data_IF_224285561682
#
_entry.id   IF_224285561682
#
_cell.length_a   1.000
_cell.length_b   1.000
_cell.length_c   1.000
_cell.angle_alpha   90.00
_cell.angle_beta   90.00
_cell.angle_gamma   90.00
#
_symmetry.space_group_name_H-M   'P 1'
#
loop_
_entity.id
_entity.type
_entity.pdbx_description
1 polymer ?
#
# COMPACT_ATOMS: atom_id res chain seq x y z
N UNK A 1 -15.10 -1.66 -1.02
CA UNK A 1 -13.75 -1.48 -1.44
C UNK A 1 -13.64 -2.67 -2.46
N UNK A 2 -12.29 -2.04 -3.53
CA UNK A 2 -11.92 -3.47 -4.36
C UNK A 2 -10.95 -3.86 -3.74
N UNK A 3 -11.26 -5.62 -3.88
CA UNK A 3 -9.82 -5.92 -3.39
C UNK A 3 -8.77 -6.50 -4.75
N UNK A 4 -7.49 -5.85 -4.58
CA UNK A 4 -6.42 -5.80 -5.45
C UNK A 4 -5.04 -6.29 -5.09
N UNK A 5 -4.41 -6.43 -5.78
CA UNK A 5 -2.84 -6.43 -5.33
C UNK A 5 -2.01 -5.36 -5.33
N UNK A 6 -1.16 -5.09 -4.63
CA UNK A 6 -0.23 -3.98 -3.94
C UNK A 6 0.23 -3.41 -5.32
N UNK A 7 1.09 -4.28 -6.19
CA UNK A 7 1.83 -4.05 -7.38
C UNK A 7 0.54 -2.58 -8.34
N UNK A 8 -0.55 -3.16 -8.45
CA UNK A 8 -1.92 -2.54 -9.18
C UNK A 8 -2.09 -1.09 -8.64
N UNK A 9 -1.69 -1.02 -7.41
CA UNK A 9 -1.95 0.29 -6.90
C UNK A 9 -0.64 1.01 -7.12
N UNK A 10 -1.08 2.44 -8.46
CA UNK A 10 -0.06 2.99 -8.92
C UNK A 10 0.53 3.98 -7.47
N UNK A 11 1.64 4.87 -7.57
CA UNK A 11 2.57 4.99 -7.00
C UNK A 11 2.21 6.59 -6.42
N UNK A 12 2.10 6.79 -4.98
CA UNK A 12 1.35 8.51 -4.61
C UNK A 12 -0.05 7.38 -4.28
N UNK A 13 -0.96 6.58 -4.78
CA UNK A 13 -2.14 6.58 -4.50
C UNK A 13 -1.93 5.53 -3.04
N UNK A 14 -3.69 5.35 -2.28
CA UNK A 14 -4.20 5.24 -1.31
C UNK A 14 -4.75 3.47 -1.18
N UNK A 15 -4.25 3.27 -0.05
CA UNK A 15 -4.62 1.50 -0.26
C UNK A 15 -5.27 1.45 1.51
N UNK A 16 -5.92 0.14 1.53
CA UNK A 16 -5.63 -0.42 3.00
C UNK A 16 -5.58 -1.57 3.00
N UNK A 17 -4.70 -2.59 4.08
CA UNK A 17 -4.67 -3.75 4.40
C UNK A 17 -5.55 -4.61 4.60
N UNK A 18 -6.88 -4.16 5.45
CA UNK A 18 -8.10 -4.90 5.35
C UNK A 18 -9.20 -4.34 4.81
N UNK A 19 -10.24 -4.87 4.52
CA UNK A 19 -11.29 -4.44 4.11
C UNK A 19 -12.46 -3.81 5.14
N UNK A 20 -11.82 -2.00 5.70
CA UNK A 20 -12.90 -2.12 6.50
C UNK A 20 -12.54 -0.57 6.27
N UNK A 21 -13.65 0.47 5.97
CA UNK A 21 -13.42 2.08 5.98
C UNK A 21 -12.31 2.50 7.34
N UNK A 22 -12.60 2.23 8.20
CA UNK A 22 -11.58 2.78 9.54
C UNK A 22 -10.49 2.29 9.71
N UNK A 23 -10.11 1.15 8.73
CA UNK A 23 -8.66 0.89 8.72
C UNK A 23 -7.93 1.74 8.65
N UNK A 24 -6.14 2.08 9.13
CA UNK A 24 -5.07 2.56 8.51
C UNK A 24 -4.81 2.83 7.08
N UNK A 25 -5.29 4.06 6.64
CA UNK A 25 -4.56 3.96 4.58
C UNK A 25 -3.20 4.68 4.88
N UNK A 26 -2.70 3.56 3.68
CA UNK A 26 -1.09 3.63 3.36
C UNK A 26 -1.11 4.44 1.79
N UNK A 27 0.16 4.61 1.79
CA UNK A 27 0.23 4.95 0.66
C UNK A 27 1.82 4.57 0.31
N UNK A 28 1.30 4.04 -1.69
CA UNK A 28 2.79 3.36 -2.17
C UNK A 28 3.24 4.00 -2.54
N UNK A 29 4.97 4.05 -2.28
CA UNK A 29 5.66 4.39 -2.38
C UNK A 29 6.52 3.86 -3.70
N UNK A 30 7.77 4.06 -3.68
CA UNK A 30 8.91 3.48 -4.94
C UNK A 30 8.90 1.99 -4.59
N UNK A 31 9.15 1.34 -5.93
CA UNK A 31 9.35 -0.03 -5.75
C UNK A 31 11.13 0.03 -5.48
N UNK A 32 11.33 -1.05 -4.51
CA UNK A 32 12.57 -1.19 -4.42
C UNK A 32 12.73 -2.44 -4.77
N UNK A 33 14.28 -2.02 -5.76
CA UNK A 33 14.26 -3.50 -7.08
C UNK A 33 15.22 -4.76 -5.89
N UNK A 34 16.45 -4.21 -5.38
CA UNK A 34 16.36 -5.09 -4.29
C UNK A 34 16.63 -5.68 -3.61
N UNK A 35 14.99 -5.51 -3.07
CA UNK A 35 14.53 -6.44 -2.06
C UNK A 35 13.18 -7.07 -2.69
N UNK A 36 13.15 -6.74 -3.95
CA UNK A 36 11.51 -6.71 -5.06
C UNK A 36 10.53 -6.46 -3.73
N UNK A 37 10.60 -5.23 -3.17
CA UNK A 37 9.43 -4.66 -2.44
C UNK A 37 8.68 -3.64 -2.59
N UNK A 38 8.26 -2.79 -2.80
CA UNK A 38 7.32 -1.74 -2.51
C UNK A 38 7.39 -1.21 -0.84
N UNK A 39 8.13 0.22 -1.26
CA UNK A 39 7.84 0.74 0.04
C UNK A 39 6.76 1.61 0.06
N UNK A 40 6.09 1.13 1.31
CA UNK A 40 4.75 1.52 1.77
C UNK A 40 4.64 2.48 3.09
N UNK A 41 4.37 3.72 3.11
CA UNK A 41 4.22 4.16 4.22
C UNK A 41 2.67 4.80 5.00
N UNK A 42 2.88 4.99 6.07
CA UNK A 42 1.20 5.46 6.67
C UNK A 42 0.55 7.19 6.28
N UNK A 43 -0.44 6.65 6.02
CA UNK A 43 -0.80 8.53 5.53
C UNK A 43 -0.53 9.74 6.35
N UNK A 44 -1.12 9.37 7.75
CA UNK A 44 -1.11 10.20 8.27
C UNK A 44 0.57 10.12 9.20
N UNK A 45 1.64 9.37 8.71
CA UNK A 45 2.69 9.29 9.94
C UNK A 45 4.01 8.79 8.68
N UNK A 46 4.35 9.83 7.69
CA UNK A 46 5.11 9.93 6.48
C UNK A 46 6.32 8.98 7.72
N UNK A 47 6.54 8.84 8.48
CA UNK A 47 7.80 7.69 8.87
C UNK A 47 7.71 7.02 9.34
N UNK A 48 6.19 6.10 9.49
CA UNK A 48 6.15 4.88 9.24
C UNK A 48 5.78 4.25 8.62
N UNK A 49 7.25 3.74 7.78
CA UNK A 49 7.32 3.20 6.68
C UNK A 49 7.12 1.78 6.74
N UNK A 50 7.26 0.97 5.86
CA UNK A 50 7.40 -0.70 5.76
C UNK A 50 7.98 -0.68 4.27
N UNK A 51 7.98 -2.35 3.92
CA UNK A 51 8.50 -3.37 2.53
C UNK A 51 7.35 -3.95 2.75
N UNK A 52 6.42 -4.35 1.43
CA UNK A 52 5.91 -5.10 1.21
C UNK A 52 5.82 -5.17 -0.39
N UNK A 53 5.67 -6.72 -0.58
CA UNK A 53 5.44 -7.45 -1.69
C UNK A 53 4.22 -7.36 -2.58
N UNK A 54 4.82 -7.17 -3.79
CA UNK A 54 3.87 -6.23 -4.49
C UNK A 54 2.29 -6.93 -4.71
N UNK A 55 2.88 -8.83 -4.23
CA UNK A 55 1.80 -9.78 -4.85
C UNK A 55 0.59 -9.38 -3.53
N UNK A 56 0.90 -8.93 -2.45
CA UNK A 56 0.36 -8.29 -1.67
C UNK A 56 -1.15 -7.84 -1.34
N UNK A 57 -1.98 -8.57 -0.93
CA UNK A 57 -3.66 -8.26 -1.35
C UNK A 57 -4.06 -6.98 -0.36
N UNK A 58 -4.21 -6.26 -0.61
CA UNK A 58 -4.89 -4.90 -0.33
C UNK A 58 -6.15 -4.31 -0.98
N UNK A 59 -6.41 -3.68 -0.36
CA UNK A 59 -8.11 -2.68 -0.56
C UNK A 59 -7.88 -1.17 -1.11
N UNK A 60 -8.69 -1.23 -1.93
CA UNK A 60 -8.35 0.34 -2.85
C UNK A 60 -9.97 1.09 -2.64
N UNK A 61 -10.16 2.09 -2.71
CA UNK A 61 -11.49 2.69 -2.77
C UNK A 61 -12.15 2.87 -4.24
N UNK A 62 -13.27 2.38 -4.80
CA UNK A 62 -13.62 2.14 -5.45
C UNK A 62 -14.33 3.45 -6.81
#
# INVERSE_FOLDING_TARGET
MIKTELRKVKEGDFFRLTDHESAPLWVRGYYERSERKFEVYKYDNVNHESFMRGSRTVYVEA
#
